data_IF_506912902930
#
_entry.id   IF_506912902930
#
_cell.length_a   1.000
_cell.length_b   1.000
_cell.length_c   1.000
_cell.angle_alpha   90.00
_cell.angle_beta   90.00
_cell.angle_gamma   90.00
#
_symmetry.space_group_name_H-M   'P 1'
#
loop_
_entity.id
_entity.type
_entity.pdbx_description
1 polymer ?
#
# COMPACT_ATOMS: atom_id res chain seq x y z
N UNK A 1 9.42 13.64 15.24
CA UNK A 1 9.38 12.69 13.99
C UNK A 1 10.35 12.14 13.67
N UNK A 2 11.74 12.22 13.72
CA UNK A 2 12.87 11.13 13.82
C UNK A 2 12.97 9.86 14.71
N UNK A 3 12.17 10.05 15.70
CA UNK A 3 11.82 8.59 16.73
C UNK A 3 10.62 7.95 16.68
N UNK A 4 9.75 8.49 16.13
CA UNK A 4 8.65 8.17 14.83
C UNK A 4 8.96 7.26 14.16
N UNK A 5 9.70 8.16 12.79
CA UNK A 5 10.32 7.85 11.53
C UNK A 5 11.32 6.09 11.99
N UNK A 6 11.62 6.05 13.03
CA UNK A 6 12.35 4.32 13.54
C UNK A 6 10.76 3.65 13.49
N UNK A 7 10.32 3.82 14.16
CA UNK A 7 9.16 2.82 13.98
C UNK A 7 8.46 3.03 13.02
N UNK A 8 8.51 3.30 12.40
CA UNK A 8 7.81 3.50 11.28
C UNK A 8 9.17 2.54 9.50
N UNK A 9 9.71 2.16 10.22
CA UNK A 9 10.73 1.90 9.23
C UNK A 9 11.22 2.57 7.47
N UNK A 10 11.29 4.12 8.02
CA UNK A 10 11.81 5.17 7.39
C UNK A 10 10.41 5.59 5.98
N UNK A 11 9.11 5.10 6.63
CA UNK A 11 8.44 5.50 5.54
C UNK A 11 7.84 7.31 5.84
N UNK A 12 9.04 8.15 5.84
CA UNK A 12 9.44 9.32 6.59
C UNK A 12 8.39 10.73 6.40
N UNK A 13 6.97 10.10 5.83
CA UNK A 13 5.97 11.04 6.10
C UNK A 13 4.73 11.09 6.68
N UNK A 14 4.57 9.84 6.96
CA UNK A 14 3.89 9.21 8.15
C UNK A 14 4.52 10.00 9.87
N UNK A 15 5.49 9.64 10.02
CA UNK A 15 6.20 9.91 11.12
C UNK A 15 5.90 11.82 11.36
N UNK A 16 5.74 12.42 10.56
CA UNK A 16 5.18 14.23 10.75
C UNK A 16 3.99 14.32 10.98
N UNK A 17 2.76 13.68 10.22
CA UNK A 17 1.40 13.98 10.92
C UNK A 17 1.04 13.24 12.01
N UNK A 18 1.79 12.09 11.89
CA UNK A 18 1.90 11.15 13.46
C UNK A 18 2.15 11.93 14.59
N UNK A 19 3.45 12.71 14.53
CA UNK A 19 4.06 12.92 15.83
C UNK A 19 3.37 14.08 15.84
N UNK A 20 2.47 14.94 15.01
CA UNK A 20 1.80 16.19 15.42
C UNK A 20 0.80 15.73 15.72
N UNK A 21 0.07 14.87 15.25
CA UNK A 21 -1.21 14.15 16.14
C UNK A 21 -1.10 13.62 17.22
N UNK A 22 -0.17 13.17 17.69
CA UNK A 22 0.50 12.53 19.04
C UNK A 22 0.79 13.80 20.19
N UNK A 23 0.84 14.85 19.53
CA UNK A 23 1.27 16.15 20.05
C UNK A 23 0.74 16.87 20.72
N UNK A 24 -0.39 16.86 19.61
CA UNK A 24 -1.88 17.83 19.61
C UNK A 24 -2.84 17.02 20.30
N UNK A 25 -2.48 15.61 20.54
CA UNK A 25 -3.31 14.63 21.68
C UNK A 25 -2.95 14.99 22.59
N UNK A 26 -1.74 15.26 23.22
CA UNK A 26 -1.19 15.45 24.63
C UNK A 26 -1.31 16.69 25.40
N UNK A 27 -1.14 17.69 24.14
CA UNK A 27 -2.08 19.23 24.33
C UNK A 27 -3.38 19.23 24.86
N UNK A 28 -4.38 18.76 23.60
CA UNK A 28 -5.52 18.76 24.01
C UNK A 28 -6.00 17.76 25.25
N UNK A 29 -5.18 16.72 25.69
CA UNK A 29 -5.32 16.20 26.87
C UNK A 29 -5.11 17.24 28.04
N UNK A 30 -4.22 17.88 28.08
CA UNK A 30 -3.74 19.02 29.24
C UNK A 30 -4.85 19.99 29.09
N UNK A 31 -5.00 20.43 28.07
CA UNK A 31 -6.28 21.31 28.37
C UNK A 31 -7.35 21.28 28.73
N UNK A 32 -7.92 19.89 28.56
CA UNK A 32 -8.99 19.40 28.81
C UNK A 32 -9.34 19.11 30.20
N UNK A 33 -7.87 18.90 30.71
CA UNK A 33 -7.85 18.57 32.31
C UNK A 33 -8.26 19.81 33.25
N UNK A 34 -7.54 20.96 32.40
CA UNK A 34 -7.62 21.95 33.33
C UNK A 34 -9.05 22.80 32.92
N UNK A 35 -10.03 22.32 32.19
CA UNK A 35 -11.50 22.56 31.98
C UNK A 35 -11.87 23.33 30.93
N UNK A 36 -10.17 23.18 29.62
CA UNK A 36 -10.62 24.33 28.51
C UNK A 36 -11.40 23.37 27.30
N UNK A 37 -12.35 24.03 27.18
CA UNK A 37 -12.64 23.80 26.05
C UNK A 37 -12.30 24.30 24.72
N UNK A 38 -11.96 23.36 23.59
CA UNK A 38 -11.52 23.26 22.26
C UNK A 38 -12.59 23.71 20.87
N UNK A 39 -12.93 24.79 20.73
CA UNK A 39 -13.86 24.77 19.75
C UNK A 39 -13.59 24.22 18.06
N UNK A 40 -14.07 23.50 17.67
CA UNK A 40 -14.02 23.22 16.16
C UNK A 40 -14.30 24.60 15.12
N UNK A 41 -13.52 25.02 14.83
CA UNK A 41 -14.25 26.08 13.25
C UNK A 41 -13.93 25.46 12.11
N UNK A 42 -14.76 25.22 10.99
CA UNK A 42 -14.87 24.87 9.85
C UNK A 42 -15.23 25.84 9.19
N UNK A 43 -14.26 26.42 9.05
CA UNK A 43 -14.76 27.78 8.00
C UNK A 43 -14.39 27.57 6.84
N UNK A 44 -15.15 27.72 5.37
CA UNK A 44 -14.18 26.84 4.18
C UNK A 44 -15.57 28.06 3.11
N UNK A 45 -14.38 28.47 2.20
CA UNK A 45 -15.02 29.48 1.14
C UNK A 45 -14.79 28.02 -0.07
N UNK A 46 -16.47 28.81 -0.74
CA UNK A 46 -16.53 28.43 -1.40
C UNK A 46 -17.06 28.74 -2.66
N UNK A 47 -16.72 30.06 -2.66
CA UNK A 47 -17.34 30.67 -3.55
C UNK A 47 -16.48 30.77 -5.53
N UNK A 48 -14.93 30.55 -5.09
CA UNK A 48 -14.09 30.65 -6.28
C UNK A 48 -13.81 28.97 -7.06
N UNK A 49 -14.94 28.15 -7.19
CA UNK A 49 -14.82 26.76 -7.44
C UNK A 49 -14.61 26.51 -8.57
N UNK A 50 -14.98 27.13 -9.69
CA UNK A 50 -14.63 27.37 -11.30
C UNK A 50 -13.31 27.65 -11.50
N UNK A 51 -12.54 28.61 -11.49
CA UNK A 51 -11.29 29.21 -11.18
C UNK A 51 -9.99 28.14 -10.73
N UNK A 52 -10.88 27.49 -9.09
CA UNK A 52 -9.70 27.02 -8.87
C UNK A 52 -9.82 25.58 -9.56
N UNK A 53 -10.96 25.09 -9.85
CA UNK A 53 -10.89 23.60 -11.14
C UNK A 53 -10.18 24.14 -12.54
N UNK A 54 -10.20 25.56 -12.74
CA UNK A 54 -9.49 25.90 -14.46
C UNK A 54 -8.03 25.67 -13.68
N UNK A 55 -7.59 26.62 -12.41
CA UNK A 55 -6.13 26.18 -12.25
C UNK A 55 -5.66 25.15 -12.41
N UNK A 56 -6.11 23.88 -11.44
CA UNK A 56 -6.06 22.68 -11.19
C UNK A 56 -5.61 21.89 -12.84
N UNK A 57 -6.39 22.15 -13.72
CA UNK A 57 -6.64 21.84 -14.80
C UNK A 57 -5.85 21.90 -15.90
N UNK A 58 -5.56 23.31 -15.38
CA UNK A 58 -3.87 23.97 -16.29
C UNK A 58 -2.23 23.68 -15.57
N UNK A 59 -2.85 23.56 -14.08
CA UNK A 59 -1.48 22.91 -14.08
C UNK A 59 -1.28 21.61 -13.89
N UNK A 60 -1.94 20.67 -14.08
CA UNK A 60 -2.17 19.30 -14.72
C UNK A 60 -1.73 19.33 -16.12
N UNK A 61 -2.30 19.94 -17.25
CA UNK A 61 -1.78 19.68 -18.02
C UNK A 61 -0.31 20.79 -18.48
N UNK A 62 0.11 21.60 -17.72
CA UNK A 62 1.61 21.49 -17.68
C UNK A 62 2.59 20.53 -17.71
N UNK A 63 2.14 20.00 -16.60
CA UNK A 63 3.07 18.89 -15.92
C UNK A 63 2.83 17.73 -16.99
N UNK A 64 1.71 17.39 -18.11
CA UNK A 64 1.69 16.35 -18.83
C UNK A 64 2.47 16.63 -20.14
N UNK A 65 1.95 18.15 -20.30
CA UNK A 65 2.49 18.39 -21.58
C UNK A 65 4.35 18.92 -21.80
N UNK A 66 4.63 19.33 -20.83
CA UNK A 66 6.39 19.09 -20.40
C UNK A 66 7.05 18.23 -20.33
N UNK A 67 6.37 17.27 -19.79
CA UNK A 67 6.59 15.65 -19.75
C UNK A 67 6.26 14.82 -21.02
N UNK A 68 5.58 15.23 -22.07
CA UNK A 68 5.52 14.61 -23.47
C UNK A 68 6.64 15.18 -24.04
N UNK A 69 6.63 16.51 -24.16
CA UNK A 69 7.88 17.13 -24.92
C UNK A 69 9.26 16.79 -25.09
N UNK A 70 9.62 16.64 -23.20
CA UNK A 70 10.72 16.28 -23.14
C UNK A 70 10.74 14.42 -23.57
N UNK A 71 9.92 13.50 -22.89
CA UNK A 71 9.59 12.07 -23.50
C UNK A 71 9.86 12.23 -24.97
N UNK A 72 9.21 13.12 -26.22
CA UNK A 72 9.43 13.02 -27.61
C UNK A 72 10.47 13.22 -27.76
N UNK A 73 11.71 14.26 -27.22
CA UNK A 73 13.38 15.00 -27.42
C UNK A 73 13.60 13.85 -27.24
N UNK A 74 13.96 12.99 -26.18
CA UNK A 74 14.51 11.89 -26.35
C UNK A 74 13.94 10.64 -26.22
N UNK A 75 12.79 10.36 -27.28
CA UNK A 75 12.32 9.12 -27.63
C UNK A 75 11.97 8.36 -26.48
N UNK A 76 12.03 7.96 -25.54
CA UNK A 76 11.83 7.03 -24.20
C UNK A 76 10.64 7.34 -23.62
N UNK A 77 9.56 7.43 -23.57
CA UNK A 77 8.73 7.37 -22.10
C UNK A 77 8.38 5.68 -22.30
N UNK A 78 8.40 5.79 -20.93
CA UNK A 78 8.21 4.34 -20.18
C UNK A 78 7.51 4.72 -18.58
N UNK A 79 6.25 4.93 -18.94
CA UNK A 79 5.03 5.18 -18.11
C UNK A 79 5.07 3.72 -17.23
N UNK A 80 5.53 2.30 -18.13
CA UNK A 80 4.94 0.96 -17.41
C UNK A 80 6.55 1.11 -16.14
N UNK A 81 7.62 1.36 -16.04
CA UNK A 81 8.23 1.63 -15.35
C UNK A 81 7.54 2.24 -13.93
N UNK A 82 6.86 3.23 -13.52
CA UNK A 82 5.93 3.83 -12.50
C UNK A 82 5.06 3.14 -12.01
N UNK A 83 4.13 2.57 -13.16
CA UNK A 83 2.95 1.23 -12.51
C UNK A 83 3.48 0.28 -12.33
N UNK A 84 4.71 0.11 -12.20
CA UNK A 84 5.55 -1.75 -11.46
C UNK A 84 6.33 -0.99 -10.72
N UNK A 85 6.20 0.29 -10.49
CA UNK A 85 6.89 0.78 -8.64
C UNK A 85 5.93 0.22 -7.28
N UNK A 86 7.20 -0.42 -6.49
CA UNK A 86 6.40 -1.02 -5.36
C UNK A 86 5.64 0.19 -4.36
N UNK A 87 6.34 1.63 -4.92
CA UNK A 87 5.72 2.42 -4.46
C UNK A 87 6.33 2.58 -2.76
N UNK A 88 7.27 2.44 -1.71
CA UNK A 88 8.13 2.50 -0.89
C UNK A 88 8.67 3.99 -1.28
N UNK A 89 8.36 4.81 -0.16
CA UNK A 89 7.97 6.03 0.23
C UNK A 89 9.84 6.35 0.16
N UNK A 90 11.24 5.21 0.25
CA UNK A 90 12.55 5.06 0.57
C UNK A 90 12.73 5.39 -1.05
N UNK A 91 12.32 4.95 -1.82
CA UNK A 91 12.31 5.27 -3.68
C UNK A 91 11.96 6.34 -4.14
N UNK A 92 13.19 7.13 -4.60
CA UNK A 92 12.58 7.97 -5.65
C UNK A 92 12.36 7.91 -6.71
N UNK A 93 10.97 7.86 -7.24
CA UNK A 93 10.66 7.53 -8.96
C UNK A 93 11.65 8.32 -9.53
N UNK A 94 11.80 9.78 -9.61
CA UNK A 94 12.46 10.58 -10.00
C UNK A 94 14.01 9.94 -10.51
N UNK A 95 14.63 9.32 -9.46
CA UNK A 95 15.79 9.44 -9.63
C UNK A 95 15.44 7.97 -10.59
N UNK A 96 14.85 6.46 -10.29
CA UNK A 96 14.82 5.57 -11.33
C UNK A 96 13.86 5.41 -12.56
N UNK A 97 13.20 6.34 -12.90
CA UNK A 97 11.95 6.62 -13.96
C UNK A 97 12.27 7.71 -14.77
N UNK A 98 13.07 8.49 -14.49
CA UNK A 98 13.40 10.09 -14.68
C UNK A 98 12.31 11.17 -14.85
N UNK A 99 12.79 12.28 -14.72
CA UNK A 99 12.03 13.58 -14.67
C UNK A 99 10.54 13.90 -15.48
N UNK A 100 10.83 13.23 -16.45
CA UNK A 100 9.63 13.40 -17.76
C UNK A 100 8.54 12.29 -17.65
N UNK A 101 9.28 11.01 -17.45
CA UNK A 101 7.84 9.96 -16.51
C UNK A 101 7.06 10.84 -15.15
N UNK A 102 7.88 11.20 -14.41
CA UNK A 102 7.00 11.56 -13.24
C UNK A 102 6.74 12.90 -13.25
N UNK A 103 6.56 13.52 -14.04
CA UNK A 103 6.22 15.32 -14.32
C UNK A 103 4.58 14.53 -14.80
N UNK A 104 4.78 13.42 -16.09
CA UNK A 104 3.64 13.03 -16.39
C UNK A 104 2.70 12.21 -15.47
N UNK A 105 3.14 11.52 -14.98
CA UNK A 105 2.43 10.87 -13.46
C UNK A 105 1.82 12.00 -12.53
N UNK A 106 2.44 13.20 -12.25
CA UNK A 106 2.25 13.69 -11.37
C UNK A 106 1.05 14.57 -11.82
N UNK A 107 1.00 14.95 -13.26
CA UNK A 107 -0.21 15.55 -13.97
C UNK A 107 -1.60 14.61 -14.31
N UNK A 108 -1.24 13.42 -14.75
CA UNK A 108 -2.13 12.42 -14.49
C UNK A 108 -3.02 12.50 -12.87
N UNK A 109 -2.10 12.53 -12.15
CA UNK A 109 -2.39 12.33 -10.55
C UNK A 109 -3.65 13.43 -10.50
N UNK A 110 -2.91 14.86 -10.74
CA UNK A 110 -3.61 15.71 -10.82
C UNK A 110 -4.95 15.53 -11.66
N UNK A 111 -5.60 15.06 -12.60
CA UNK A 111 -6.52 15.32 -13.14
C UNK A 111 -7.40 14.06 -12.56
N UNK A 112 -6.72 12.98 -12.31
CA UNK A 112 -7.38 12.04 -11.09
C UNK A 112 -8.11 12.38 -9.90
N UNK A 113 -7.48 13.23 -9.18
CA UNK A 113 -8.33 14.08 -8.38
C UNK A 113 -9.03 14.84 -8.44
N UNK A 114 -8.87 15.59 -9.47
CA UNK A 114 -9.80 17.13 -9.68
C UNK A 114 -11.54 16.32 -10.58
N UNK A 115 -10.96 15.09 -11.07
CA UNK A 115 -12.18 14.29 -11.62
C UNK A 115 -12.93 13.84 -10.39
N UNK A 116 -12.42 13.13 -9.38
CA UNK A 116 -12.76 12.43 -8.34
C UNK A 116 -13.76 14.00 -7.48
N UNK A 117 -12.45 14.89 -7.58
CA UNK A 117 -13.73 15.72 -6.72
C UNK A 117 -14.75 16.06 -7.20
N UNK A 118 -15.00 15.92 -8.33
CA UNK A 118 -16.35 17.06 -9.59
C UNK A 118 -17.19 15.71 -9.50
N UNK A 119 -16.64 14.87 -9.23
CA UNK A 119 -17.54 13.52 -10.00
C UNK A 119 -18.31 12.80 -8.30
N UNK A 120 -17.99 13.24 -7.26
CA UNK A 120 -19.00 13.31 -5.94
C UNK A 120 -19.41 14.64 -5.98
N UNK A 121 -19.38 15.72 -6.49
CA UNK A 121 -20.34 16.62 -6.22
C UNK A 121 -19.85 17.84 -5.14
N UNK A 122 -18.56 17.30 -4.77
CA UNK A 122 -17.78 17.74 -4.05
C UNK A 122 -17.36 19.56 -4.61
N UNK A 123 -17.06 20.51 -3.29
CA UNK A 123 -16.59 21.74 -3.85
C UNK A 123 -14.50 21.69 -3.91
N UNK A 124 -14.26 22.60 -4.75
CA UNK A 124 -12.41 22.59 -4.73
C UNK A 124 -12.90 24.21 -3.88
N UNK A 125 -12.22 23.45 -2.55
CA UNK A 125 -11.58 24.48 -1.96
C UNK A 125 -10.29 24.42 -1.11
N UNK A 126 -9.80 25.40 -0.31
CA UNK A 126 -8.56 25.62 0.69
C UNK A 126 -8.29 24.05 1.04
N UNK A 127 -8.62 23.63 1.66
CA UNK A 127 -8.09 22.58 2.52
C UNK A 127 -8.01 21.20 1.43
N UNK A 128 -9.07 20.99 0.33
CA UNK A 128 -8.76 20.26 -0.52
C UNK A 128 -8.07 20.10 -1.84
N UNK A 129 -7.69 21.47 -2.01
CA UNK A 129 -6.51 22.23 -2.68
C UNK A 129 -5.00 21.78 -2.28
N UNK A 130 -4.92 22.18 -0.93
CA UNK A 130 -3.81 21.64 -0.22
C UNK A 130 -3.45 20.12 -0.38
N UNK A 131 -4.69 19.32 -0.31
CA UNK A 131 -4.59 17.95 -0.26
C UNK A 131 -4.08 17.45 -1.82
N UNK A 132 -4.79 17.89 -2.77
CA UNK A 132 -4.45 17.71 -4.55
C UNK A 132 -2.76 17.96 -4.50
N UNK A 133 -2.28 18.98 -4.06
CA UNK A 133 -1.00 19.40 -4.08
C UNK A 133 0.08 18.37 -3.80
N UNK A 134 -0.25 17.94 -2.26
CA UNK A 134 0.21 17.04 -1.63
C UNK A 134 0.52 15.68 -2.00
N UNK A 135 -0.33 15.46 -2.76
CA UNK A 135 -0.78 13.90 -3.40
C UNK A 135 0.39 14.12 -5.25
N UNK A 136 0.26 15.12 -5.71
CA UNK A 136 1.38 15.65 -6.51
C UNK A 136 2.68 15.69 -6.07
N UNK A 137 2.82 16.14 -5.32
CA UNK A 137 4.43 15.86 -4.43
C UNK A 137 4.62 14.24 -4.14
N UNK A 138 3.93 13.63 -3.66
CA UNK A 138 3.96 12.11 -3.45
C UNK A 138 3.87 10.97 -4.69
N UNK A 139 3.29 11.79 -5.47
CA UNK A 139 3.18 11.31 -6.99
C UNK A 139 4.61 10.68 -7.49
N UNK A 140 5.46 11.62 -6.85
CA UNK A 140 7.04 11.65 -7.31
C UNK A 140 7.52 9.89 -6.14
N UNK A 141 6.72 9.79 -5.33
CA UNK A 141 7.81 8.59 -4.35
C UNK A 141 6.57 7.68 -4.77
N UNK A 142 5.94 7.26 -4.95
CA UNK A 142 5.38 6.20 -5.60
C UNK A 142 3.73 5.75 -6.00
N UNK A 143 3.09 7.22 -5.43
CA UNK A 143 1.48 7.30 -6.22
C UNK A 143 1.66 7.37 -7.74
N UNK A 144 0.73 6.93 -8.02
CA UNK A 144 0.10 6.62 -9.61
C UNK A 144 -1.68 6.52 -9.56
N UNK A 145 -1.93 6.35 -10.79
CA UNK A 145 -3.40 6.29 -11.28
C UNK A 145 -3.96 4.57 -10.71
N UNK A 146 -2.84 3.50 -10.74
CA UNK A 146 -4.10 2.37 -10.96
C UNK A 146 -3.72 1.34 -9.28
N UNK A 147 -2.67 2.70 -8.40
CA UNK A 147 -2.53 2.40 -6.82
C UNK A 147 -3.48 2.85 -6.43
N UNK A 148 -3.86 4.42 -6.59
CA UNK A 148 -4.80 5.37 -6.36
C UNK A 148 -6.55 4.91 -6.65
N UNK A 149 -6.89 4.57 -7.46
CA UNK A 149 -8.20 3.69 -7.44
C UNK A 149 -8.77 3.39 -6.55
N UNK A 150 -7.99 1.78 -5.70
CA UNK A 150 -8.55 1.05 -5.17
C UNK A 150 -8.80 1.65 -3.64
N UNK A 151 -7.95 2.40 -3.38
CA UNK A 151 -7.81 3.50 -2.54
C UNK A 151 -8.84 4.44 -1.95
N UNK A 152 -9.24 5.58 -2.99
CA UNK A 152 -10.66 6.26 -3.40
C UNK A 152 -11.73 5.66 -3.66
N UNK A 153 -11.52 4.22 -4.04
CA UNK A 153 -12.95 2.80 -4.03
C UNK A 153 -13.41 2.92 -2.38
N UNK A 154 -12.27 2.73 -1.87
CA UNK A 154 -12.62 2.18 -0.37
C UNK A 154 -12.86 2.61 0.54
N UNK A 155 -12.36 4.34 0.35
CA UNK A 155 -13.32 5.49 1.03
C UNK A 155 -14.35 6.03 0.94
N UNK A 156 -14.72 5.35 -0.61
CA UNK A 156 -15.85 5.94 -1.15
C UNK A 156 -16.98 5.12 -0.56
N UNK A 157 -16.66 3.92 -0.64
CA UNK A 157 -17.56 2.91 -0.14
C UNK A 157 -17.63 2.95 1.32
N UNK A 158 -16.52 3.51 2.36
CA UNK A 158 -16.75 3.51 3.66
C UNK A 158 -17.78 4.92 3.80
N UNK A 159 -17.51 5.82 3.30
CA UNK A 159 -18.27 7.37 2.94
C UNK A 159 -19.78 7.12 2.85
N UNK A 160 -20.17 6.07 2.03
CA UNK A 160 -21.80 5.73 1.04
C UNK A 160 -22.67 4.69 2.50
N UNK A 161 -21.83 3.95 2.82
CA UNK A 161 -22.38 3.24 4.35
C UNK A 161 -21.93 3.68 5.28
N UNK A 162 -21.38 5.60 5.83
CA UNK A 162 -21.12 5.93 6.84
C UNK A 162 -22.33 7.13 6.96
N UNK A 163 -23.19 7.72 7.95
CA UNK A 163 -23.43 8.18 8.20
C UNK A 163 -23.21 9.70 7.53
N UNK A 164 -21.80 9.59 7.53
CA UNK A 164 -21.12 11.09 6.91
C UNK A 164 -21.72 11.69 5.23
N UNK A 165 -21.67 12.48 5.43
CA UNK A 165 -21.62 13.36 3.65
C UNK A 165 -20.36 13.21 2.90
N UNK A 166 -20.77 12.67 1.66
CA UNK A 166 -19.70 12.14 0.58
C UNK A 166 -19.28 13.45 0.23
N UNK A 167 -19.52 14.77 0.06
CA UNK A 167 -19.06 15.80 -0.63
C UNK A 167 -18.39 17.17 0.64
N UNK A 168 -18.67 16.11 1.84
CA UNK A 168 -18.10 16.97 2.91
C UNK A 168 -16.63 17.17 2.69
N UNK A 169 -15.81 18.39 3.61
CA UNK A 169 -14.04 18.71 3.11
C UNK A 169 -13.46 17.52 3.64
N UNK A 170 -13.86 17.34 5.09
CA UNK A 170 -12.96 16.17 5.69
C UNK A 170 -13.15 15.20 4.65
N UNK A 171 -14.42 14.51 4.49
CA UNK A 171 -14.49 13.49 3.77
C UNK A 171 -14.01 13.41 2.54
N UNK A 172 -13.60 14.46 1.56
CA UNK A 172 -12.99 14.83 0.29
C UNK A 172 -11.47 14.72 0.69
N UNK A 173 -11.22 15.11 1.53
CA UNK A 173 -9.80 15.70 2.14
C UNK A 173 -9.15 13.89 2.53
N UNK A 174 -9.90 13.28 3.08
CA UNK A 174 -9.95 11.73 3.76
C UNK A 174 -9.69 11.21 2.49
N UNK A 175 -10.28 11.32 1.31
CA UNK A 175 -10.53 10.17 0.08
C UNK A 175 -8.83 10.65 -0.51
N UNK A 176 -8.54 11.99 -0.49
CA UNK A 176 -7.52 12.57 -1.39
C UNK A 176 -6.20 12.03 -0.55
N UNK A 177 -6.29 11.88 0.32
CA UNK A 177 -4.74 11.34 1.85
C UNK A 177 -4.53 10.21 1.98
N UNK A 178 -5.54 9.35 1.92
CA UNK A 178 -5.59 7.95 1.60
C UNK A 178 -4.65 7.18 0.72
N UNK A 179 -3.65 8.68 -0.26
CA UNK A 179 -3.16 7.95 -1.41
C UNK A 179 -1.64 8.04 -0.24
N UNK A 180 -1.12 8.37 0.51
CA UNK A 180 -0.05 7.70 1.03
C UNK A 180 0.01 6.63 1.77
N UNK A 181 -1.02 5.84 1.77
CA UNK A 181 -1.36 4.33 2.02
C UNK A 181 -1.08 3.87 0.38
N UNK A 182 -0.73 4.05 -0.57
CA UNK A 182 -0.37 3.93 -2.04
C UNK A 182 0.50 2.31 -1.93
N UNK A 183 1.72 2.48 -1.25
CA UNK A 183 2.48 1.14 -1.10
C UNK A 183 1.68 0.33 -0.28
N UNK A 184 0.74 -0.09 0.50
CA UNK A 184 -0.17 -1.16 0.84
C UNK A 184 -1.19 -1.87 -0.68
N UNK A 185 -1.43 -1.12 -1.26
CA UNK A 185 -2.35 -1.26 -2.52
C UNK A 185 -1.05 -1.93 -3.46
N UNK A 186 -0.12 -1.90 -3.58
CA UNK A 186 1.10 -2.38 -4.07
C UNK A 186 1.37 -3.58 -3.80
N UNK A 187 1.64 -3.48 -2.56
CA UNK A 187 2.05 -4.84 -1.48
C UNK A 187 1.12 -5.88 -1.67
N UNK A 188 -0.13 -5.50 -1.60
CA UNK A 188 -1.68 -6.06 -1.55
C UNK A 188 -2.60 -6.62 -2.22
N UNK A 189 -2.17 -5.59 -3.05
CA UNK A 189 -3.19 -5.77 -4.55
C UNK A 189 -4.46 -4.66 -4.36
N UNK A 190 -5.45 -4.66 -5.73
CA UNK A 190 -6.26 -3.57 -4.86
C UNK A 190 -7.36 -4.17 -3.99
N UNK A 191 -7.54 -5.58 -3.55
CA UNK A 191 -7.95 -5.65 -2.14
C UNK A 191 -7.88 -5.09 -0.74
N UNK A 192 -6.63 -5.01 -0.81
CA UNK A 192 -5.66 -4.65 0.63
C UNK A 192 -5.94 -2.58 0.28
N UNK A 193 -5.97 -2.32 -0.86
CA UNK A 193 -6.39 -0.68 -1.31
C UNK A 193 -7.32 -0.55 -0.28
N UNK A 194 -8.33 -1.32 -1.24
CA UNK A 194 -9.77 -1.27 -0.82
C UNK A 194 -10.03 -1.10 0.83
N UNK A 195 -9.65 -2.48 1.57
CA UNK A 195 -9.65 -2.28 2.81
C UNK A 195 -9.02 -1.38 3.91
N UNK A 196 -7.52 -0.68 3.44
CA UNK A 196 -6.94 0.48 3.59
C UNK A 196 -7.70 1.73 3.81
N UNK A 197 -8.80 2.16 2.81
CA UNK A 197 -8.76 2.94 2.30
C UNK A 197 -10.62 3.19 2.68
N UNK A 198 -10.80 2.24 3.53
CA UNK A 198 -12.25 1.56 4.34
C UNK A 198 -12.03 2.18 5.25
N UNK A 199 -10.58 1.77 6.14
CA UNK A 199 -10.44 1.89 7.72
C UNK A 199 -9.92 3.20 7.97
N UNK A 200 -9.01 3.46 6.45
CA UNK A 200 -8.50 5.08 6.95
C UNK A 200 -9.14 6.05 6.93
N UNK A 201 -10.74 6.04 6.05
CA UNK A 201 -11.88 6.66 6.16
C UNK A 201 -12.43 7.00 7.42
N UNK A 202 -13.21 5.80 8.06
CA UNK A 202 -13.37 5.68 9.36
C UNK A 202 -12.28 6.05 10.31
N UNK A 203 -11.21 5.93 10.23
CA UNK A 203 -10.14 6.61 11.47
C UNK A 203 -9.90 8.53 10.93
N UNK A 204 -10.35 8.66 10.04
CA UNK A 204 -9.70 10.62 10.01
C UNK A 204 -11.12 10.78 10.29
N UNK A 205 -12.25 10.57 10.02
CA UNK A 205 -13.72 11.04 10.41
C UNK A 205 -13.69 11.11 11.96
N UNK A 206 -13.48 10.14 13.11
CA UNK A 206 -13.12 9.99 14.16
C UNK A 206 -12.49 10.70 15.49
N UNK A 207 -11.28 10.87 14.52
CA UNK A 207 -10.02 11.47 15.35
C UNK A 207 -9.64 12.55 16.30
N UNK A 208 -10.74 13.49 15.33
CA UNK A 208 -10.64 14.89 15.70
C UNK A 208 -11.46 15.29 17.27
N UNK A 209 -12.21 14.14 18.13
CA UNK A 209 -12.09 14.19 19.46
C UNK A 209 -10.96 13.93 19.67
N UNK A 210 -9.84 13.59 19.47
CA UNK A 210 -8.79 12.72 20.51
C UNK A 210 -7.98 14.39 20.37
N UNK A 211 -8.00 14.99 19.19
CA UNK A 211 -6.60 16.07 19.27
C UNK A 211 -7.52 17.73 19.58
N UNK A 212 -8.57 17.26 19.53
CA UNK A 212 -9.18 18.15 19.72
C UNK A 212 -9.43 19.49 18.31
N UNK A 213 -9.33 19.17 16.89
CA UNK A 213 -8.98 19.97 15.66
C UNK A 213 -7.55 20.47 15.79
N UNK A 214 -6.58 20.58 16.70
CA UNK A 214 -5.54 21.21 16.58
C UNK A 214 -4.11 20.73 15.72
N UNK A 215 -4.92 19.30 15.01
CA UNK A 215 -3.94 18.87 14.06
C UNK A 215 -4.53 19.14 12.58
N UNK A 216 -4.16 20.34 12.25
CA UNK A 216 -4.64 20.74 10.83
C UNK A 216 -4.09 19.51 9.83
N UNK A 217 -3.17 18.34 9.85
CA UNK A 217 -2.86 17.26 9.53
C UNK A 217 -3.21 16.33 9.59
N UNK A 218 -4.83 15.91 10.26
CA UNK A 218 -5.42 14.91 10.98
C UNK A 218 -5.51 13.85 9.92
N UNK A 219 -5.90 13.81 8.07
CA UNK A 219 -5.37 12.81 7.61
C UNK A 219 -3.75 12.29 8.06
N UNK A 220 -2.84 12.94 8.17
CA UNK A 220 -1.45 11.88 8.00
C UNK A 220 -1.39 11.27 9.53
N UNK A 221 -2.06 12.06 10.62
CA UNK A 221 -1.94 11.14 12.05
C UNK A 221 -2.71 9.73 11.77
N UNK A 222 -4.22 10.02 11.34
CA UNK A 222 -5.22 8.67 11.33
C UNK A 222 -4.82 7.98 10.20
N UNK A 223 -3.62 8.51 8.86
CA UNK A 223 -2.92 7.30 8.22
C UNK A 223 -1.84 6.55 9.39
N UNK A 224 -1.48 7.31 9.71
CA UNK A 224 -0.15 6.28 10.74
C UNK A 224 -0.78 5.86 11.46
N UNK A 225 -1.86 5.26 12.25
CA UNK A 225 -1.98 4.76 13.55
C UNK A 225 -2.82 3.77 12.40
N UNK A 226 -3.70 3.83 11.48
CA UNK A 226 -4.21 3.05 10.26
C UNK A 226 -2.91 2.01 10.09
N UNK A 227 -1.72 2.65 9.52
CA UNK A 227 -0.20 1.90 9.18
C UNK A 227 -0.03 0.76 10.35
N UNK A 228 0.46 1.77 11.45
CA UNK A 228 0.56 0.16 12.72
C UNK A 228 -0.29 -0.76 13.22
N UNK A 229 -1.62 -0.21 12.55
CA UNK A 229 -2.52 -1.30 13.44
C UNK A 229 -2.88 -2.27 11.68
N UNK A 230 -3.31 -1.98 10.58
CA UNK A 230 -3.48 -2.89 9.59
C UNK A 230 -2.44 -3.27 9.06
N UNK A 231 -1.20 -2.74 8.95
CA UNK A 231 0.01 -2.92 7.90
C UNK A 231 0.00 -4.51 8.49
N UNK A 232 0.35 -4.79 9.96
CA UNK A 232 0.84 -5.99 10.70
C UNK A 232 0.07 -6.88 10.76
N UNK A 233 -1.41 -6.98 10.39
CA UNK A 233 -2.74 -7.68 10.39
C UNK A 233 -2.17 -8.08 8.90
N UNK A 234 -2.40 -7.33 7.98
CA UNK A 234 -2.15 -7.69 6.58
C UNK A 234 -0.91 -8.69 6.09
N UNK A 235 0.05 -8.47 6.80
CA UNK A 235 1.17 -9.35 6.59
C UNK A 235 1.33 -10.98 7.35
N UNK A 236 0.38 -10.65 8.28
CA UNK A 236 0.35 -12.14 9.30
C UNK A 236 -0.63 -13.06 7.89
N UNK A 237 -2.13 -12.44 7.52
CA UNK A 237 -3.12 -13.08 6.77
C UNK A 237 -2.18 -13.67 5.50
N UNK A 238 -0.99 -12.33 5.23
CA UNK A 238 -0.43 -13.38 3.78
C UNK A 238 0.44 -14.32 4.08
N UNK A 239 1.59 -13.81 5.30
CA UNK A 239 1.94 -15.51 5.86
C UNK A 239 0.89 -16.78 6.15
N UNK A 240 -0.18 -16.18 6.65
CA UNK A 240 -0.54 -17.60 6.92
C UNK A 240 -1.63 -18.25 5.67
N UNK A 241 -1.69 -17.15 5.03
CA UNK A 241 -2.18 -17.99 3.51
C UNK A 241 -1.14 -18.87 2.74
N UNK A 242 0.10 -17.96 2.48
CA UNK A 242 1.31 -18.74 2.06
C UNK A 242 1.20 -20.12 3.10
N UNK A 243 1.38 -20.29 4.05
CA UNK A 243 1.39 -21.06 4.80
C UNK A 243 0.42 -22.35 4.46
N UNK A 244 -0.64 -22.24 4.47
CA UNK A 244 -1.88 -22.87 4.25
C UNK A 244 -1.74 -23.04 2.35
N UNK A 245 -1.12 -22.76 1.66
CA UNK A 245 -0.85 -23.18 0.41
C UNK A 245 0.06 -23.70 0.32
N UNK A 246 1.16 -23.70 0.92
CA UNK A 246 2.20 -24.93 0.64
C UNK A 246 1.78 -26.09 1.76
N UNK A 247 1.01 -26.04 2.43
CA UNK A 247 0.55 -27.30 3.32
C UNK A 247 -0.29 -27.78 2.27
N UNK A 248 -1.20 -27.23 1.47
CA UNK A 248 -2.04 -28.24 0.36
C UNK A 248 -1.16 -28.31 -0.77
N UNK A 249 -0.15 -27.87 -0.98
CA UNK A 249 1.00 -28.50 -2.24
C UNK A 249 1.46 -29.91 -1.70
N UNK A 250 2.31 -30.12 0.12
CA UNK A 250 2.46 -30.95 0.01
C UNK A 250 1.78 -31.88 0.35
N UNK A 251 0.52 -31.93 0.47
CA UNK A 251 -0.83 -33.08 1.46
C UNK A 251 -1.23 -33.32 -0.37
N UNK A 252 -0.96 -32.90 -1.71
CA UNK A 252 -1.23 -32.71 -2.90
C UNK A 252 -0.44 -33.86 -3.58
N UNK A 253 1.35 -33.78 -3.12
CA UNK A 253 2.14 -34.25 -3.25
C UNK A 253 2.64 -35.59 -2.83
N UNK A 254 2.64 -35.48 -1.57
CA UNK A 254 2.06 -36.99 -0.68
C UNK A 254 0.86 -38.11 -1.03
N UNK A 255 -0.01 -37.82 -1.56
CA UNK A 255 -1.17 -38.97 -2.32
C UNK A 255 -0.63 -39.51 -3.31
N UNK A 256 -0.28 -38.96 -4.49
CA UNK A 256 0.14 -40.49 -5.04
C UNK A 256 1.13 -41.03 -4.85
N UNK A 257 2.40 -40.51 -4.21
CA UNK A 257 3.76 -41.12 -3.35
C UNK A 257 2.92 -42.27 -2.49
N UNK A 258 1.77 -42.19 -1.89
CA UNK A 258 0.90 -43.45 -0.85
C UNK A 258 0.23 -44.09 -1.70
N UNK A 259 -0.05 -43.36 -3.19
CA UNK A 259 -0.93 -44.82 -3.84
C UNK A 259 0.12 -45.61 -4.75
N UNK A 260 1.26 -45.05 -4.68
CA UNK A 260 1.80 -46.11 -5.82
C UNK A 260 2.97 -47.00 -4.61
N UNK A 261 3.06 -46.39 -3.21
CA UNK A 261 3.29 -47.27 -2.63
C UNK A 261 2.14 -48.09 -1.62
N UNK A 262 1.02 -48.59 -1.78
CA UNK A 262 0.51 -48.98 -1.79
C UNK A 262 0.05 -50.13 -2.61
N UNK A 263 0.00 -50.02 -3.91
CA UNK A 263 0.45 -50.57 -4.86
C UNK A 263 1.55 -51.85 -4.99
N UNK A 264 2.83 -50.83 -4.63
CA UNK A 264 3.90 -52.16 -4.35
C UNK A 264 3.89 -52.82 -3.62
N UNK A 265 2.78 -52.85 -2.18
CA UNK A 265 2.62 -53.17 -1.01
C UNK A 265 1.71 -54.28 -1.30
N UNK A 266 0.95 -54.27 -2.48
CA UNK A 266 -0.02 -55.36 -2.89
C UNK A 266 0.42 -56.82 -4.06
N UNK A 267 1.27 -56.53 -4.48
CA UNK A 267 2.09 -57.51 -4.96
C UNK A 267 2.58 -58.69 -4.26
N UNK A 268 1.53 -59.94 -4.74
CA UNK A 268 2.03 -61.16 -4.12
C UNK A 268 3.57 -61.40 -3.96
N UNK A 269 4.09 -61.77 -2.91
CA UNK A 269 4.84 -62.51 -2.95
C UNK A 269 5.54 -63.95 -3.83
N UNK A 270 6.02 -63.47 -4.47
CA UNK A 270 6.64 -64.64 -5.64
C UNK A 270 7.41 -65.85 -4.71
N UNK A 271 6.93 -67.19 -4.69
CA UNK A 271 7.73 -67.91 -4.30
C UNK A 271 8.63 -68.19 -4.86
N UNK A 272 10.00 -68.20 -4.11
CA UNK A 272 11.19 -69.09 -5.03
C UNK A 272 11.48 -70.26 -5.16
N UNK A 273 11.30 -70.59 -6.33
CA UNK A 273 11.67 -71.83 -7.36
C UNK A 273 13.40 -72.00 -6.79
N UNK A 274 13.76 -73.13 -6.58
CA UNK A 274 14.92 -73.40 -6.48
C UNK A 274 15.57 -74.40 -7.54
N UNK A 275 16.09 -74.09 -8.60
CA UNK A 275 17.05 -74.59 -9.41
C UNK A 275 18.02 -73.83 -10.35
N UNK A 276 19.33 -74.41 -10.10
CA UNK A 276 20.07 -74.16 -11.36
C UNK A 276 21.17 -73.07 -11.15
N UNK A 277 22.09 -73.07 -10.43
CA UNK A 277 23.92 -73.04 -10.60
C UNK A 277 24.22 -72.08 -11.88
N UNK A 278 24.38 -71.01 -12.00
CA UNK A 278 25.53 -70.34 -12.67
C UNK A 278 25.92 -68.65 -11.98
N UNK A 279 27.12 -68.10 -11.39
CA UNK A 279 27.06 -67.00 -10.79
C UNK A 279 26.96 -66.08 -12.20
N UNK A 280 25.90 -65.07 -12.07
CA UNK A 280 26.44 -63.39 -13.20
C UNK A 280 26.88 -63.03 -12.32
N UNK A 281 27.85 -62.04 -12.20
CA UNK A 281 28.34 -60.73 -11.93
C UNK A 281 28.19 -59.84 -12.56
N UNK A 282 27.00 -58.68 -12.63
CA UNK A 282 26.64 -57.67 -13.30
C UNK A 282 25.64 -56.98 -12.59
N UNK A 283 25.33 -55.90 -11.90
CA UNK A 283 25.60 -54.27 -11.84
C UNK A 283 26.05 -53.75 -10.73
N UNK A 284 26.45 -52.66 -10.58
CA UNK A 284 26.51 -51.95 -8.59
C UNK A 284 25.50 -51.00 -9.05
N UNK A 285 24.73 -51.84 -7.45
CA UNK A 285 24.09 -50.62 -6.92
C UNK A 285 24.14 -49.44 -6.99
N UNK A 286 23.59 -48.71 -7.71
CA UNK A 286 23.12 -47.14 -7.72
C UNK A 286 22.81 -46.77 -6.20
N UNK A 287 23.89 -46.18 -5.57
CA UNK A 287 24.05 -45.49 -4.40
C UNK A 287 23.32 -43.98 -4.79
N UNK A 288 21.92 -44.13 -3.95
CA UNK A 288 21.54 -42.75 -3.95
C UNK A 288 22.36 -42.17 -3.32
N UNK A 289 22.57 -40.77 -4.10
CA UNK A 289 23.54 -39.70 -2.98
C UNK A 289 23.02 -38.93 -2.41
N UNK A 290 22.97 -38.67 -0.68
CA UNK A 290 22.61 -37.78 -0.07
C UNK A 290 22.32 -36.52 -0.71
N UNK A 291 21.03 -35.77 -0.64
CA UNK A 291 20.83 -34.44 -1.24
C UNK A 291 21.58 -33.53 -0.37
N UNK A 292 22.42 -33.04 -0.35
CA UNK A 292 23.34 -32.10 0.05
C UNK A 292 22.11 -30.79 0.71
N UNK A 293 21.37 -30.54 1.63
CA UNK A 293 20.94 -29.38 1.86
C UNK A 293 21.83 -28.34 2.11
N UNK A 294 22.22 -27.16 1.58
CA UNK A 294 23.23 -26.35 1.30
C UNK A 294 22.16 -24.98 2.11
N UNK A 295 21.82 -24.71 3.21
CA UNK A 295 20.94 -23.51 3.58
C UNK A 295 22.06 -22.69 4.35
N UNK A 296 23.17 -22.18 3.94
CA UNK A 296 23.67 -20.71 4.64
C UNK A 296 23.11 -19.24 5.12
N UNK A 297 22.99 -20.26 6.79
CA UNK A 297 22.38 -18.78 7.39
C UNK A 297 23.80 -18.51 7.49
N UNK A 298 23.64 -17.71 7.70
CA UNK A 298 25.19 -16.68 7.86
C UNK A 298 24.13 -16.03 9.51
N UNK A 299 24.86 -15.84 10.36
CA UNK A 299 25.05 -15.63 11.56
C UNK A 299 26.35 -14.74 12.08
N UNK A 300 25.59 -13.37 12.13
CA UNK A 300 27.08 -12.93 13.32
C UNK A 300 28.03 -11.80 12.00
N UNK A 301 27.99 -10.88 11.93
CA UNK A 301 29.10 -9.63 12.70
C UNK A 301 28.54 -8.45 12.78
N UNK A 302 28.22 -8.16 13.99
CA UNK A 302 28.34 -6.37 13.74
C UNK A 302 29.52 -6.18 14.61
N UNK A 303 29.96 -5.60 13.85
CA UNK A 303 31.17 -4.27 14.03
C UNK A 303 30.48 -2.69 13.48
#
# INVERSE_FOLDING_TARGET
ALYFQALFQSVSLYSAGFTSGMLCTLVAAICRMFGFTIELRTLVSQEQQPRLIFMMLVLGGVFVGYGLLMAIKKKRLNMRAIWSHSGKIERDILRDTGVYNTMINMGLMTFLLVAYVVSIGAVLNGPVIGAIFCVIGFSACGSHVFNSLPLLAGVTIANLLSVYTINETVTVTSAIFAMMLCAVTNAYGWKGGLVVGFVHASMVLNIDFLHGGLNLYNNGFSGGLVAMMIIPLLDLSKQLWQKSADQAQATQEEKPQMDLKAQESEQPLVTLDQTEGKPKFSEPVKVLKPVAQKKHYRLGEWE
#
